data_IF_539351195284
#
_entry.id   IF_539351195284
#
_cell.length_a   1.000
_cell.length_b   1.000
_cell.length_c   1.000
_cell.angle_alpha   90.00
_cell.angle_beta   90.00
_cell.angle_gamma   90.00
#
_symmetry.space_group_name_H-M   'P 1'
#
loop_
_entity.id
_entity.type
_entity.pdbx_description
1 polymer ?
#
# COMPACT_ATOMS: atom_id res chain seq x y z
N UNK A 1 6.87 -3.87 23.40
CA UNK A 1 5.73 -3.23 22.44
C UNK A 1 5.79 -3.62 21.18
N UNK A 2 5.23 -4.60 20.70
CA UNK A 2 4.82 -5.07 19.09
C UNK A 2 4.42 -3.75 18.79
N UNK A 3 5.39 -2.39 17.71
CA UNK A 3 5.09 -2.15 17.13
C UNK A 3 3.49 -2.32 16.13
N UNK A 4 2.47 -1.65 16.22
CA UNK A 4 1.55 -2.39 15.31
C UNK A 4 1.92 -1.56 13.85
N UNK A 5 1.41 -2.00 12.75
CA UNK A 5 1.01 -1.67 11.48
C UNK A 5 0.54 -0.49 11.66
N UNK A 6 0.65 1.17 11.65
CA UNK A 6 -0.07 2.12 11.38
C UNK A 6 -1.57 1.80 10.81
N UNK A 7 -2.83 2.26 11.21
CA UNK A 7 -3.82 1.89 10.35
C UNK A 7 -5.05 3.37 10.61
N UNK A 8 -5.60 3.44 9.74
CA UNK A 8 -7.02 4.50 9.64
C UNK A 8 -7.81 3.30 9.18
N UNK A 9 -9.46 3.23 10.21
CA UNK A 9 -10.51 2.84 9.38
C UNK A 9 -11.46 3.99 9.90
N UNK A 10 -12.84 3.06 8.77
CA UNK A 10 -13.87 4.48 8.88
C UNK A 10 -15.29 3.79 8.94
N UNK A 11 -16.23 4.30 9.08
CA UNK A 11 -17.47 3.71 8.62
C UNK A 11 -18.09 3.70 6.98
N UNK A 12 -17.64 4.21 6.69
CA UNK A 12 -17.69 4.83 5.00
C UNK A 12 -15.81 4.66 4.45
N UNK A 13 -16.56 4.33 3.14
CA UNK A 13 -15.30 5.21 2.12
C UNK A 13 -15.13 6.56 2.08
N UNK A 14 -15.96 6.64 1.83
CA UNK A 14 -15.74 8.21 2.22
C UNK A 14 -15.35 9.18 3.09
N UNK A 15 -15.64 8.47 4.42
CA UNK A 15 -14.55 8.96 5.60
C UNK A 15 -13.55 8.56 5.33
N UNK A 16 -13.30 7.47 4.94
CA UNK A 16 -11.81 7.05 5.08
C UNK A 16 -10.76 7.96 4.09
N UNK A 17 -11.09 8.22 3.02
CA UNK A 17 -10.25 9.10 2.00
C UNK A 17 -10.37 10.19 2.81
N UNK A 18 -11.54 10.98 2.98
CA UNK A 18 -11.24 12.16 4.06
C UNK A 18 -10.33 12.28 5.28
N UNK A 19 -10.25 11.15 5.91
CA UNK A 19 -9.33 11.21 7.01
C UNK A 19 -8.26 10.62 6.26
N UNK A 20 -7.83 10.26 5.26
CA UNK A 20 -6.15 9.63 5.28
C UNK A 20 -5.78 10.46 4.36
N UNK A 21 -6.40 11.68 3.70
CA UNK A 21 -6.44 12.76 3.10
C UNK A 21 -5.73 14.15 4.08
N UNK A 22 -6.39 14.01 5.39
CA UNK A 22 -6.60 15.06 6.20
C UNK A 22 -4.90 15.26 6.95
N UNK A 23 -3.96 15.02 7.00
CA UNK A 23 -2.57 15.47 7.50
C UNK A 23 -1.84 15.46 6.22
N UNK A 24 -1.96 15.16 4.84
CA UNK A 24 -0.99 15.01 3.40
C UNK A 24 -2.41 14.61 2.41
N UNK A 25 -2.12 15.41 1.47
CA UNK A 25 -3.35 15.10 0.52
C UNK A 25 -2.91 13.96 -0.31
N UNK A 26 -3.61 12.96 -1.11
CA UNK A 26 -3.36 11.65 -1.54
C UNK A 26 -3.03 12.24 -3.02
N UNK A 27 -1.76 11.86 -3.58
CA UNK A 27 -1.34 12.43 -4.90
C UNK A 27 -1.36 11.41 -6.09
N UNK A 28 -1.44 10.12 -6.16
CA UNK A 28 -1.52 9.00 -6.59
C UNK A 28 -2.48 7.65 -6.22
N UNK A 29 -2.41 7.11 -6.99
CA UNK A 29 -3.19 5.35 -6.84
C UNK A 29 -2.40 4.65 -8.00
N UNK A 30 -2.72 3.88 -7.42
CA UNK A 30 -1.93 2.53 -8.33
C UNK A 30 -2.78 1.30 -7.68
N UNK A 31 -3.51 0.46 -8.79
CA UNK A 31 -4.20 -0.41 -8.45
C UNK A 31 -3.99 -1.58 -9.65
N UNK A 32 -3.37 -2.77 -9.31
CA UNK A 32 -2.95 -3.72 -10.04
C UNK A 32 -3.62 -5.21 -9.81
N UNK A 33 -3.66 -6.03 -10.51
CA UNK A 33 -4.67 -7.35 -10.64
C UNK A 33 -3.59 -8.25 -11.50
N UNK A 34 -2.97 -9.05 -11.16
CA UNK A 34 -2.23 -9.96 -11.28
C UNK A 34 -2.53 -11.80 -11.41
N UNK A 35 -2.29 -12.82 -11.79
CA UNK A 35 -2.56 -13.97 -11.54
C UNK A 35 -0.96 -14.45 -11.28
N UNK A 36 -0.16 -15.54 -10.20
CA UNK A 36 -1.47 -15.38 -9.01
C UNK A 36 -1.25 -14.18 -7.88
N UNK A 37 -1.03 -13.18 -8.45
CA UNK A 37 -1.30 -11.94 -7.22
C UNK A 37 0.32 -11.53 -6.76
N UNK A 38 0.23 -11.06 -5.93
CA UNK A 38 1.38 -9.96 -5.35
C UNK A 38 1.77 -11.27 -3.81
N UNK A 39 3.10 -11.51 -3.77
CA UNK A 39 3.40 -11.71 -2.57
C UNK A 39 4.17 -10.42 -2.06
N UNK A 40 3.33 -10.16 -0.91
CA UNK A 40 3.90 -8.80 -0.29
C UNK A 40 4.19 -9.12 1.70
N UNK A 41 5.34 -8.69 2.31
CA UNK A 41 5.76 -8.59 3.64
C UNK A 41 5.82 -7.58 4.31
N UNK A 42 5.85 -7.17 5.21
CA UNK A 42 6.15 -6.42 6.15
C UNK A 42 7.57 -6.68 6.83
N UNK A 43 8.63 -6.00 6.50
CA UNK A 43 9.75 -6.75 7.30
C UNK A 43 9.56 -6.61 8.42
N UNK A 44 9.10 -5.26 9.06
CA UNK A 44 9.24 -4.82 10.54
C UNK A 44 8.42 -6.05 11.86
N UNK A 45 7.53 -6.71 11.12
CA UNK A 45 6.41 -7.66 11.77
C UNK A 45 6.30 -9.16 11.55
N UNK A 46 7.45 -9.17 10.29
CA UNK A 46 7.61 -10.68 9.58
C UNK A 46 6.33 -10.82 9.04
N UNK A 47 5.68 -10.64 8.62
CA UNK A 47 4.10 -10.98 8.04
C UNK A 47 4.40 -10.90 6.84
N UNK A 48 3.48 -11.77 6.28
CA UNK A 48 3.56 -12.32 4.65
C UNK A 48 1.96 -12.13 3.94
N UNK A 49 1.59 -11.29 2.95
CA UNK A 49 0.51 -11.59 2.57
C UNK A 49 0.62 -11.97 0.88
N UNK A 50 -0.34 -12.98 0.64
CA UNK A 50 -0.93 -12.77 -0.79
C UNK A 50 -1.78 -12.29 -1.68
N UNK A 51 -1.85 -11.22 -2.35
CA UNK A 51 -2.92 -10.35 -2.43
C UNK A 51 -2.87 -10.38 -4.38
N UNK A 52 -4.14 -11.21 -4.36
CA UNK A 52 -4.67 -11.19 -5.73
C UNK A 52 -4.88 -10.00 -6.66
N UNK A 53 -5.67 -8.75 -5.94
CA UNK A 53 -5.48 -7.16 -6.02
C UNK A 53 -5.08 -6.46 -5.08
N UNK A 54 -4.07 -5.00 -5.48
CA UNK A 54 -3.40 -4.20 -4.94
C UNK A 54 -3.76 -3.42 -5.01
N UNK A 55 -4.71 -2.60 -4.09
CA UNK A 55 -4.74 -0.99 -4.42
C UNK A 55 -3.69 -0.28 -3.60
N UNK A 56 -2.87 0.84 -3.97
CA UNK A 56 -1.83 1.76 -3.09
C UNK A 56 -2.23 2.70 -3.15
N UNK A 57 -2.33 3.51 -1.78
CA UNK A 57 -2.96 5.03 -2.45
C UNK A 57 -1.60 6.14 -1.85
N UNK A 58 -0.78 6.47 -2.86
CA UNK A 58 0.20 7.73 -2.42
C UNK A 58 -0.41 8.88 -1.74
N UNK A 59 0.55 9.47 -0.81
CA UNK A 59 -0.05 10.34 -0.52
C UNK A 59 1.58 11.64 -0.77
N UNK A 60 1.30 12.80 -0.05
CA UNK A 60 2.26 13.87 -0.87
C UNK A 60 3.60 13.85 0.27
N UNK A 61 3.20 13.34 1.41
CA UNK A 61 4.21 13.03 1.97
C UNK A 61 5.11 12.18 1.74
N UNK A 62 4.60 11.43 0.65
CA UNK A 62 6.06 10.11 0.41
C UNK A 62 5.36 8.87 1.25
N UNK A 63 3.77 8.60 2.23
CA UNK A 63 3.53 7.75 2.56
C UNK A 63 2.47 6.82 1.56
N UNK A 64 2.52 5.47 1.59
CA UNK A 64 1.68 4.43 1.05
C UNK A 64 0.86 3.90 1.88
N UNK A 65 -0.06 3.57 0.83
CA UNK A 65 -1.65 3.38 1.91
C UNK A 65 -2.63 2.07 1.36
N UNK A 66 -2.54 0.90 1.82
CA UNK A 66 -3.21 0.43 0.98
C UNK A 66 -4.30 -0.69 1.65
N UNK A 67 -5.20 -1.08 1.63
CA UNK A 67 -6.34 -2.10 1.99
C UNK A 67 -5.77 -3.31 1.63
N UNK A 68 -4.90 -4.22 3.05
CA UNK A 68 -4.38 -5.55 2.92
C UNK A 68 -4.79 -6.77 2.79
N UNK A 69 -6.46 -6.19 3.65
CA UNK A 69 -7.25 -7.93 2.94
C UNK A 69 -8.56 -7.40 2.40
N UNK A 70 -8.60 -6.78 1.27
CA UNK A 70 -9.95 -6.00 0.84
C UNK A 70 -10.95 -5.57 1.57
N UNK A 71 -10.35 -5.75 3.10
CA UNK A 71 -11.10 -4.80 3.52
C UNK A 71 -11.44 -2.96 3.17
N UNK A 72 -12.18 -2.34 2.63
CA UNK A 72 -12.41 -0.88 1.76
C UNK A 72 -12.10 0.07 3.06
N UNK A 73 -12.86 -0.32 4.05
CA UNK A 73 -13.20 0.64 5.21
C UNK A 73 -11.59 0.61 6.28
N UNK A 74 -10.54 -0.19 6.05
CA UNK A 74 -9.58 -0.39 6.81
C UNK A 74 -8.54 0.12 5.23
N UNK A 75 -7.14 1.41 5.82
CA UNK A 75 -5.97 1.55 5.01
C UNK A 75 -4.79 0.93 5.88
N UNK A 76 -3.64 0.56 5.37
CA UNK A 76 -2.50 0.24 6.21
C UNK A 76 -1.66 0.87 5.91
N UNK A 77 -0.81 1.85 6.88
CA UNK A 77 0.45 2.40 6.01
C UNK A 77 1.47 1.01 5.66
N UNK A 78 1.69 0.96 4.27
CA UNK A 78 2.61 -0.06 3.85
C UNK A 78 4.19 0.32 3.20
N UNK A 79 4.33 1.74 3.77
CA UNK A 79 5.49 2.41 3.27
C UNK A 79 7.08 1.92 3.37
N UNK A 80 7.09 0.85 4.35
CA UNK A 80 7.80 -0.14 4.60
C UNK A 80 7.92 -1.55 4.03
N UNK A 81 6.55 -1.56 3.74
CA UNK A 81 6.71 -3.25 3.10
C UNK A 81 7.30 -3.27 1.91
N UNK A 82 7.47 -4.53 1.58
CA UNK A 82 7.89 -4.83 0.19
C UNK A 82 7.39 -6.18 -0.64
N UNK A 83 7.76 -5.95 -2.00
CA UNK A 83 6.91 -6.84 -2.86
C UNK A 83 8.00 -7.61 -3.59
N UNK A 84 7.51 -8.82 -3.80
CA UNK A 84 8.08 -10.14 -4.23
C UNK A 84 8.22 -10.22 -5.33
N UNK A 85 9.16 -9.61 -6.53
CA UNK A 85 8.98 -9.75 -7.84
C UNK A 85 10.82 -9.94 -8.62
N UNK A 86 10.49 -10.98 -9.40
CA UNK A 86 12.13 -11.21 -10.00
C UNK A 86 13.02 -11.51 -9.39
N UNK A 87 12.50 -12.41 -8.50
CA UNK A 87 13.34 -13.27 -7.61
C UNK A 87 14.01 -12.61 -6.35
N UNK A 88 13.27 -11.40 -6.10
CA UNK A 88 13.34 -10.17 -4.83
C UNK A 88 12.34 -10.01 -4.76
N UNK A 89 13.14 -8.96 -2.96
CA UNK A 89 11.83 -8.06 -2.41
C UNK A 89 12.74 -6.51 -3.21
N UNK A 90 11.37 -5.71 -3.38
CA UNK A 90 11.44 -4.26 -3.65
C UNK A 90 10.62 -3.71 -2.47
N UNK A 91 11.22 -2.56 -2.19
CA UNK A 91 10.27 -1.63 -1.85
C UNK A 91 8.83 -1.22 -2.32
N UNK A 92 7.84 -0.91 -1.33
CA UNK A 92 6.54 -0.33 -2.31
C UNK A 92 7.04 1.05 -2.94
N UNK A 93 8.01 1.82 -2.46
CA UNK A 93 8.25 3.11 -2.78
C UNK A 93 8.99 2.71 -4.52
N UNK A 94 9.96 2.04 -4.34
CA UNK A 94 10.69 1.61 -5.33
C UNK A 94 9.98 1.06 -6.70
N UNK A 95 8.87 -0.15 -6.25
CA UNK A 95 7.95 -0.46 -7.39
C UNK A 95 6.80 0.06 -7.44
N UNK A 96 5.96 1.31 -6.43
CA UNK A 96 5.25 1.85 -6.99
C UNK A 96 6.09 2.90 -8.47
N UNK A 97 7.15 3.36 -8.14
CA UNK A 97 7.67 4.65 -9.01
C UNK A 97 7.65 3.78 -10.51
N UNK A 98 7.93 2.66 -10.43
CA UNK A 98 8.37 1.53 -12.22
C UNK A 98 7.65 2.32 -13.12
N UNK A 99 6.42 2.43 -12.85
CA UNK A 99 5.61 2.36 -14.17
C UNK A 99 5.90 4.19 -14.40
N UNK A 100 5.73 5.36 -13.61
CA UNK A 100 5.77 6.39 -13.70
C UNK A 100 7.29 6.77 -14.63
N UNK A 101 8.39 5.97 -14.67
CA UNK A 101 9.91 6.04 -15.58
C UNK A 101 9.41 6.00 -16.63
N UNK A 102 8.12 5.35 -17.69
CA UNK A 102 8.20 4.72 -18.79
C UNK A 102 7.68 5.90 -19.80
N UNK A 103 7.57 6.91 -19.42
CA UNK A 103 7.51 8.38 -20.74
C UNK A 103 9.09 9.15 -21.17
N UNK A 104 10.17 8.37 -21.89
CA UNK A 104 10.96 9.20 -22.45
C UNK A 104 10.71 8.99 -24.33
#
# INVERSE_FOLDING_TARGET
MEDEVEMISAETFIDLINQLGLNSPIVGEKTLHTQPGFQVRDPKHDVKYQLPYWDILRRADESYWSPLDGDRKTVYNVSDFEIFEHDKWLKVSDWYMQDTDTEL
#
